data_IF_293115184175
#
_entry.id   IF_293115184175
#
_cell.length_a   1.000
_cell.length_b   1.000
_cell.length_c   1.000
_cell.angle_alpha   90.00
_cell.angle_beta   90.00
_cell.angle_gamma   90.00
#
_symmetry.space_group_name_H-M   'P 1'
#
loop_
_entity.id
_entity.type
_entity.pdbx_description
1 polymer ?
#
# COMPACT_ATOMS: atom_id res chain seq x y z
N UNK A 1 -17.16 10.58 -52.51
CA UNK A 1 -16.03 9.30 -52.82
C UNK A 1 -14.80 9.57 -50.85
N UNK A 2 -14.55 10.58 -51.05
CA UNK A 2 -14.14 11.25 -50.17
C UNK A 2 -14.70 10.94 -48.38
N UNK A 3 -15.77 10.92 -48.34
CA UNK A 3 -16.52 11.16 -47.05
C UNK A 3 -16.42 9.35 -46.64
N UNK A 4 -16.27 8.59 -47.71
CA UNK A 4 -16.67 7.13 -47.38
C UNK A 4 -15.18 6.56 -47.25
N UNK A 5 -14.07 7.38 -47.52
CA UNK A 5 -13.01 6.68 -48.07
C UNK A 5 -12.41 7.31 -46.33
N UNK A 6 -12.59 8.51 -45.42
CA UNK A 6 -12.50 9.20 -44.11
C UNK A 6 -13.38 8.22 -43.13
N UNK A 7 -14.20 7.96 -43.53
CA UNK A 7 -15.36 6.68 -42.57
C UNK A 7 -14.37 5.74 -42.61
N UNK A 8 -13.89 5.13 -43.55
CA UNK A 8 -13.00 3.62 -43.38
C UNK A 8 -11.55 3.83 -42.97
N UNK A 9 -11.12 4.86 -43.09
CA UNK A 9 -9.99 5.28 -41.79
C UNK A 9 -10.10 5.54 -40.78
N UNK A 10 -11.21 6.12 -40.21
CA UNK A 10 -11.64 6.02 -38.47
C UNK A 10 -12.51 5.03 -38.35
N UNK A 11 -12.95 4.13 -39.29
CA UNK A 11 -13.35 2.60 -38.59
C UNK A 11 -11.40 1.85 -38.31
N UNK A 12 -11.30 2.00 -39.40
CA UNK A 12 -9.80 1.38 -38.98
C UNK A 12 -9.05 1.79 -37.87
N UNK A 13 -8.73 3.03 -37.62
CA UNK A 13 -8.21 3.74 -36.60
C UNK A 13 -8.98 3.55 -35.02
N UNK A 14 -10.19 3.09 -35.22
CA UNK A 14 -10.61 2.75 -33.98
C UNK A 14 -10.92 1.29 -33.81
N UNK A 15 -10.43 0.48 -34.72
CA UNK A 15 -10.41 -0.86 -34.80
C UNK A 15 -8.77 -1.36 -33.92
N UNK A 16 -7.99 -0.35 -34.04
CA UNK A 16 -6.44 -0.25 -33.36
C UNK A 16 -6.46 0.33 -32.58
N UNK A 17 -7.17 0.84 -31.74
CA UNK A 17 -7.00 1.26 -30.34
C UNK A 17 -6.95 0.17 -29.59
N UNK A 18 -5.41 -0.26 -29.10
CA UNK A 18 -4.88 -1.45 -28.18
C UNK A 18 -5.39 -1.75 -27.31
N UNK A 19 -6.60 -2.67 -27.41
CA UNK A 19 -6.76 -3.82 -26.05
C UNK A 19 -5.52 -3.75 -25.25
N UNK A 20 -5.22 -2.58 -24.71
CA UNK A 20 -4.15 -2.34 -23.00
C UNK A 20 -4.85 -3.44 -22.49
N UNK A 21 -4.80 -4.65 -22.02
CA UNK A 21 -4.84 -5.81 -20.83
C UNK A 21 -3.94 -5.65 -20.30
N UNK A 22 -4.08 -4.40 -19.28
CA UNK A 22 -3.34 -4.37 -18.46
C UNK A 22 -3.23 -5.35 -17.02
N UNK A 23 -2.10 -6.10 -16.62
CA UNK A 23 -2.10 -7.07 -15.88
C UNK A 23 -1.59 -6.70 -14.74
N UNK A 24 -2.09 -7.00 -13.05
CA UNK A 24 -1.10 -6.42 -11.86
C UNK A 24 -1.15 -7.59 -10.96
N UNK A 25 0.00 -7.15 -9.84
CA UNK A 25 0.52 -7.96 -8.34
C UNK A 25 0.18 -7.88 -7.01
N UNK A 26 0.10 -8.36 -6.33
CA UNK A 26 0.21 -8.91 -4.89
C UNK A 26 1.03 -8.16 -4.06
N UNK A 27 1.03 -8.46 -2.65
CA UNK A 27 1.58 -7.89 -1.44
C UNK A 27 1.21 -8.68 -0.23
N UNK A 28 2.31 -9.29 0.37
CA UNK A 28 2.38 -9.64 1.56
C UNK A 28 3.12 -8.33 2.48
N UNK A 29 2.71 -7.85 3.83
CA UNK A 29 3.21 -6.86 4.91
C UNK A 29 4.00 -7.84 5.84
N UNK A 30 5.35 -7.65 5.54
CA UNK A 30 6.06 -9.00 6.30
C UNK A 30 6.20 -7.94 7.96
N UNK A 31 6.67 -8.33 9.10
CA UNK A 31 6.61 -8.01 10.22
C UNK A 31 7.74 -6.74 10.39
N UNK A 32 8.37 -6.77 9.50
CA UNK A 32 9.24 -5.19 9.59
C UNK A 32 8.95 -4.29 8.81
N UNK A 33 7.80 -4.38 8.07
CA UNK A 33 7.42 -3.30 7.32
C UNK A 33 8.33 -2.92 5.80
N UNK A 34 8.68 -4.57 5.60
CA UNK A 34 9.87 -4.02 4.79
C UNK A 34 9.47 -4.03 3.36
N UNK A 35 8.09 -4.77 3.09
CA UNK A 35 6.97 -4.51 2.08
C UNK A 35 7.63 -5.49 0.84
N UNK A 36 8.44 -6.60 0.90
CA UNK A 36 9.07 -7.44 0.37
C UNK A 36 8.45 -8.71 -0.19
N UNK A 37 8.30 -9.41 -0.82
CA UNK A 37 8.04 -10.64 -1.42
C UNK A 37 8.79 -11.13 -2.66
N UNK A 38 9.20 -12.81 -2.77
CA UNK A 38 10.00 -13.14 -3.50
C UNK A 38 9.07 -14.24 -4.03
N UNK A 39 8.87 -14.00 -5.18
CA UNK A 39 8.10 -15.33 -6.00
C UNK A 39 8.78 -15.45 -7.55
N UNK A 40 8.84 -16.85 -8.04
CA UNK A 40 9.19 -17.34 -9.44
C UNK A 40 8.44 -17.62 -10.17
N UNK A 41 7.13 -17.44 -10.08
CA UNK A 41 5.97 -18.15 -10.86
C UNK A 41 4.82 -17.16 -11.83
N UNK A 42 4.48 -18.12 -13.05
CA UNK A 42 4.40 -17.60 -14.43
C UNK A 42 2.24 -17.21 -14.23
N UNK A 43 2.39 -16.28 -14.90
CA UNK A 43 0.82 -15.88 -15.34
C UNK A 43 -0.28 -15.74 -14.43
N UNK A 44 -1.41 -14.98 -14.14
CA UNK A 44 -2.83 -14.65 -14.12
C UNK A 44 -3.68 -13.90 -14.99
N UNK A 45 -4.81 -14.16 -15.38
CA UNK A 45 -5.64 -13.60 -16.15
C UNK A 45 -6.96 -12.83 -15.53
N UNK A 46 -7.35 -12.92 -14.24
CA UNK A 46 -8.84 -12.59 -13.89
C UNK A 46 -8.41 -11.00 -13.14
N UNK A 47 -9.29 -10.04 -13.67
CA UNK A 47 -9.25 -8.81 -13.03
C UNK A 47 -11.06 -9.15 -12.55
N UNK A 48 -10.91 -9.08 -10.87
CA UNK A 48 -12.54 -8.50 -10.11
C UNK A 48 -11.91 -7.66 -9.83
N UNK A 49 -13.28 -7.24 -8.82
CA UNK A 49 -14.02 -6.35 -7.96
C UNK A 49 -14.73 -6.84 -7.11
N UNK A 50 -14.57 -6.64 -5.76
CA UNK A 50 -15.20 -6.60 -4.74
C UNK A 50 -15.62 -5.63 -4.18
N UNK A 51 -17.59 -5.06 -3.87
CA UNK A 51 -18.08 -3.91 -3.31
C UNK A 51 -18.62 -4.24 -1.79
N UNK A 52 -17.53 -3.66 -1.29
CA UNK A 52 -18.62 -3.40 0.50
C UNK A 52 -18.97 -2.77 0.81
N UNK A 53 -19.76 -2.15 -0.27
CA UNK A 53 -20.71 -0.96 0.24
C UNK A 53 -20.29 0.33 1.59
N UNK A 54 -19.14 0.16 1.39
CA UNK A 54 -18.67 1.32 2.71
C UNK A 54 -17.36 1.91 2.45
N UNK A 55 -17.17 3.09 2.30
CA UNK A 55 -15.52 3.33 2.41
C UNK A 55 -14.22 2.32 2.74
N UNK A 56 -13.30 2.12 2.47
CA UNK A 56 -12.02 1.11 2.84
C UNK A 56 -11.17 1.98 2.89
N UNK A 57 -10.28 2.16 4.09
CA UNK A 57 -9.27 2.85 4.55
C UNK A 57 -8.22 2.11 5.61
N UNK A 58 -8.44 0.74 5.37
CA UNK A 58 -7.64 -0.31 5.60
C UNK A 58 -6.97 -0.79 4.94
N UNK A 59 -6.12 -1.25 4.75
CA UNK A 59 -4.79 -2.21 3.75
C UNK A 59 -5.17 -3.59 3.95
N UNK A 60 -5.54 -4.32 2.73
CA UNK A 60 -5.40 -6.07 3.14
C UNK A 60 -4.82 -6.48 3.86
N UNK A 61 -4.93 -7.96 4.57
CA UNK A 61 -3.86 -9.02 4.81
C UNK A 61 -4.56 -10.21 4.09
N UNK A 62 -3.19 -11.11 3.65
CA UNK A 62 -3.44 -11.96 3.08
C UNK A 62 -3.34 -13.56 4.12
N UNK A 63 -3.92 -14.30 3.85
CA UNK A 63 -3.60 -15.97 4.40
C UNK A 63 -4.43 -16.74 3.70
N UNK A 64 -3.17 -17.38 3.06
CA UNK A 64 -3.56 -18.84 2.17
C UNK A 64 -4.03 -17.94 0.59
N UNK A 65 -5.17 -18.27 0.37
CA UNK A 65 -6.00 -18.45 -0.76
C UNK A 65 -6.73 -17.17 -0.18
N UNK A 66 -7.19 -16.53 0.55
CA UNK A 66 -7.87 -15.58 1.36
C UNK A 66 -7.52 -14.15 1.87
N UNK A 67 -8.38 -12.87 1.22
CA UNK A 67 -7.83 -11.75 1.26
C UNK A 67 -9.10 -11.12 2.87
N UNK A 68 -8.51 -10.49 3.75
CA UNK A 68 -8.92 -10.25 4.43
C UNK A 68 -9.02 -8.32 4.67
N UNK A 69 -10.43 -8.04 5.04
CA UNK A 69 -10.35 -6.42 4.63
C UNK A 69 -11.34 -6.19 5.68
N UNK A 70 -11.27 -4.74 6.14
CA UNK A 70 -12.97 -4.21 6.41
C UNK A 70 -12.90 -2.75 6.16
N UNK A 71 -14.12 -2.69 5.93
CA UNK A 71 -14.41 -1.08 5.76
C UNK A 71 -14.93 -0.61 7.32
N UNK A 72 -14.99 0.96 6.81
CA UNK A 72 -15.53 1.74 7.68
C UNK A 72 -16.54 2.00 8.44
N UNK A 73 -17.77 1.03 7.95
CA UNK A 73 -18.69 0.69 9.26
C UNK A 73 -18.79 -0.91 9.67
N UNK A 74 -17.35 -1.17 9.91
CA UNK A 74 -17.26 -2.47 10.80
C UNK A 74 -17.30 -3.54 10.45
N UNK A 75 -17.56 -3.82 8.96
CA UNK A 75 -17.99 -5.22 7.96
C UNK A 75 -16.25 -5.43 7.70
N UNK A 76 -16.10 -6.78 8.36
CA UNK A 76 -14.67 -7.50 8.00
C UNK A 76 -14.85 -8.48 7.23
N UNK A 77 -14.35 -8.98 5.93
CA UNK A 77 -14.81 -9.74 5.38
C UNK A 77 -13.31 -10.47 4.78
N UNK A 78 -13.63 -11.96 4.80
CA UNK A 78 -12.79 -12.87 3.98
C UNK A 78 -13.50 -12.87 2.17
N UNK A 79 -12.21 -12.53 1.53
CA UNK A 79 -12.69 -12.74 0.02
C UNK A 79 -11.80 -13.59 -0.72
N UNK A 80 -12.33 -14.84 -1.10
CA UNK A 80 -11.49 -15.61 -1.98
C UNK A 80 -10.82 -14.87 -2.71
N UNK A 81 -9.06 -14.91 -2.84
CA UNK A 81 -8.36 -14.54 -3.47
C UNK A 81 -8.37 -14.73 -5.31
N UNK A 82 -8.77 -16.09 -6.14
CA UNK A 82 -9.05 -15.74 -7.30
C UNK A 82 -10.46 -15.42 -7.73
N UNK A 83 -11.35 -15.81 -7.35
CA UNK A 83 -12.66 -15.87 -7.52
C UNK A 83 -12.81 -14.16 -7.55
N UNK A 84 -12.64 -13.49 -6.33
CA UNK A 84 -13.41 -12.00 -5.47
C UNK A 84 -14.83 -12.65 -5.08
N UNK A 85 -14.81 -13.78 -4.37
CA UNK A 85 -15.86 -14.33 -4.18
C UNK A 85 -16.06 -14.01 -2.52
N UNK A 86 -16.83 -13.35 -1.43
CA UNK A 86 -17.14 -13.44 -0.01
C UNK A 86 -17.28 -14.97 0.03
N UNK A 87 -16.28 -15.77 1.59
CA UNK A 87 -16.36 -16.37 2.30
C UNK A 87 -16.70 -16.76 3.02
N UNK A 88 -16.52 -15.57 3.99
CA UNK A 88 -17.43 -15.22 5.22
C UNK A 88 -16.96 -13.51 5.46
N UNK A 89 -18.30 -13.25 7.04
CA UNK A 89 -18.46 -11.90 6.63
C UNK A 89 -18.47 -11.43 8.94
N UNK A 90 -17.95 -10.60 9.25
CA UNK A 90 -17.85 -10.53 10.93
C UNK A 90 -18.36 -8.85 10.86
N UNK A 91 -19.69 -8.95 11.55
CA UNK A 91 -19.65 -7.25 11.86
C UNK A 91 -18.66 -6.76 13.27
N UNK A 92 -17.93 -6.31 13.10
CA UNK A 92 -17.03 -5.88 14.13
C UNK A 92 -17.47 -4.65 15.71
N UNK A 93 -19.09 -4.77 14.79
CA UNK A 93 -19.75 -3.50 15.93
C UNK A 93 -19.87 -2.40 15.75
N UNK A 94 -18.61 -1.45 15.29
CA UNK A 94 -18.74 -0.51 14.83
C UNK A 94 -17.24 -0.23 14.02
N UNK A 95 -17.22 0.83 13.77
CA UNK A 95 -16.60 1.52 12.16
C UNK A 95 -14.90 1.05 13.03
N UNK A 96 -14.06 0.90 11.51
CA UNK A 96 -12.64 0.56 11.97
C UNK A 96 -11.77 1.14 10.32
N UNK A 97 -10.76 1.83 10.41
CA UNK A 97 -9.80 2.26 9.35
C UNK A 97 -8.61 1.39 9.90
N UNK A 98 -8.07 0.67 10.95
CA UNK A 98 -7.14 -0.13 11.31
C UNK A 98 -7.16 -1.17 10.21
N UNK A 99 -5.75 -1.63 9.59
CA UNK A 99 -5.56 -2.46 8.84
C UNK A 99 -5.14 -3.52 9.52
N UNK A 100 -5.81 -5.10 9.16
CA UNK A 100 -6.08 -6.52 10.34
C UNK A 100 -4.57 -6.74 9.82
N UNK A 101 -4.08 -7.79 11.47
CA UNK A 101 -2.68 -8.35 10.46
C UNK A 101 -3.29 -10.07 11.35
N UNK A 102 -2.45 -11.27 10.53
CA UNK A 102 -2.90 -12.36 10.47
C UNK A 102 -1.77 -13.21 11.22
N UNK A 103 -1.53 -13.74 12.73
CA UNK A 103 -0.60 -14.62 12.76
C UNK A 103 -1.45 -16.29 13.33
N UNK A 104 -0.96 -17.20 12.84
CA UNK A 104 -0.93 -18.60 13.17
C UNK A 104 -2.78 -18.48 13.25
N UNK A 105 -3.31 -18.38 11.93
CA UNK A 105 -4.97 -18.23 11.66
C UNK A 105 -5.83 -17.81 12.49
N UNK A 106 -5.12 -16.79 13.30
CA UNK A 106 -5.77 -15.63 14.13
C UNK A 106 -5.69 -14.43 13.30
N UNK A 107 -6.66 -13.46 13.45
CA UNK A 107 -6.48 -12.47 13.07
C UNK A 107 -6.93 -11.11 14.09
N UNK A 108 -6.12 -10.10 14.05
CA UNK A 108 -6.17 -9.11 15.05
C UNK A 108 -6.84 -7.94 14.24
N UNK A 109 -7.48 -6.72 15.07
CA UNK A 109 -7.97 -5.80 14.20
C UNK A 109 -8.28 -4.68 15.38
N UNK A 110 -8.11 -3.54 14.99
CA UNK A 110 -8.30 -2.57 15.90
C UNK A 110 -10.33 -2.03 15.50
N UNK A 111 -10.27 -1.55 16.46
CA UNK A 111 -12.29 -0.88 15.75
C UNK A 111 -12.20 0.53 16.33
N UNK A 112 -12.99 1.32 16.53
CA UNK A 112 -13.28 2.63 17.42
C UNK A 112 -13.77 1.83 18.76
N UNK A 113 -14.27 0.88 18.94
CA UNK A 113 -14.69 0.72 20.36
C UNK A 113 -13.99 -0.54 20.88
N UNK A 114 -13.65 -1.26 19.67
CA UNK A 114 -12.77 -2.28 20.19
C UNK A 114 -11.38 -3.14 19.98
N UNK A 115 -10.81 -3.97 20.23
CA UNK A 115 -9.39 -4.88 20.06
C UNK A 115 -9.85 -5.98 19.92
N UNK A 116 -10.00 -6.50 18.81
CA UNK A 116 -10.42 -8.12 18.23
C UNK A 116 -9.67 -9.06 17.99
N UNK A 117 -9.82 -10.37 18.41
CA UNK A 117 -8.92 -11.15 17.77
C UNK A 117 -10.06 -12.69 17.39
N UNK A 118 -9.59 -13.05 15.85
CA UNK A 118 -10.53 -13.42 15.12
C UNK A 118 -10.24 -14.84 14.48
N UNK A 119 -10.48 -16.79 15.14
CA UNK A 119 -10.17 -17.46 14.49
C UNK A 119 -10.67 -17.30 13.01
N UNK A 120 -9.61 -17.15 11.90
CA UNK A 120 -9.95 -17.05 10.30
C UNK A 120 -10.82 -18.39 9.46
N UNK A 121 -10.45 -19.81 10.30
CA UNK A 121 -10.47 -20.87 9.80
C UNK A 121 -12.04 -20.95 10.66
N UNK A 122 -12.27 -20.61 11.37
CA UNK A 122 -13.91 -20.91 11.91
C UNK A 122 -14.92 -19.62 12.10
N UNK A 123 -14.12 -18.33 11.48
CA UNK A 123 -14.84 -17.28 11.30
C UNK A 123 -15.55 -16.54 12.59
N UNK A 124 -14.76 -17.20 14.02
CA UNK A 124 -15.40 -16.89 15.32
C UNK A 124 -14.08 -15.97 16.22
N UNK A 125 -14.82 -14.74 16.64
CA UNK A 125 -14.48 -14.01 17.98
C UNK A 125 -13.90 -14.83 18.65
N UNK A 126 -12.62 -14.85 19.00
CA UNK A 126 -11.68 -15.78 20.40
C UNK A 126 -11.39 -14.89 21.18
N UNK A 127 -10.93 -13.59 21.33
CA UNK A 127 -11.44 -12.47 22.21
C UNK A 127 -11.48 -11.31 21.80
N UNK A 128 -12.07 -10.47 22.47
CA UNK A 128 -12.34 -9.21 22.38
C UNK A 128 -12.21 -8.26 23.68
N UNK A 129 -11.65 -7.11 23.36
CA UNK A 129 -11.77 -5.80 24.80
C UNK A 129 -11.99 -4.58 24.09
N UNK A 130 -12.62 -4.05 24.95
CA UNK A 130 -13.38 -2.90 24.44
C UNK A 130 -11.74 -1.56 25.01
N UNK A 131 -12.44 -0.42 23.95
CA UNK A 131 -11.21 0.11 24.21
C UNK A 131 -11.48 1.35 23.69
N UNK A 132 -10.70 2.86 23.55
CA UNK A 132 -10.27 3.94 22.96
C UNK A 132 -10.25 3.70 21.34
N UNK A 133 -10.79 4.38 20.12
CA UNK A 133 -10.71 3.55 18.92
C UNK A 133 -8.97 3.62 19.08
N UNK A 134 -8.94 2.46 17.99
CA UNK A 134 -7.42 1.52 17.43
C UNK A 134 -7.29 2.05 15.97
N UNK A 135 -6.72 3.28 15.48
CA UNK A 135 -6.69 3.09 14.28
C UNK A 135 -5.02 2.14 13.78
N UNK A 136 -4.16 2.23 14.74
CA UNK A 136 -3.15 1.83 14.59
C UNK A 136 -3.33 -0.20 14.15
N UNK A 137 -2.56 0.14 13.01
CA UNK A 137 -2.59 -1.95 12.93
C UNK A 137 -1.40 -2.73 13.66
N UNK A 138 -2.10 -3.25 14.17
CA UNK A 138 -1.52 -4.32 15.52
C UNK A 138 0.00 -4.83 14.83
N UNK A 139 1.12 -5.31 15.24
CA UNK A 139 2.09 -5.68 15.61
C UNK A 139 2.04 -7.13 16.22
N UNK A 140 2.62 -7.96 16.09
CA UNK A 140 3.33 -8.98 16.84
C UNK A 140 4.58 -9.26 17.31
N UNK A 141 5.11 -9.76 18.27
CA UNK A 141 6.09 -10.31 18.84
C UNK A 141 6.22 -10.69 19.55
N UNK A 142 6.92 -12.10 20.10
CA UNK A 142 6.66 -12.63 21.29
C UNK A 142 6.14 -13.51 22.09
N UNK A 143 4.68 -13.93 20.92
CA UNK A 143 3.57 -14.28 21.81
C UNK A 143 2.83 -13.23 22.08
N UNK A 144 2.94 -11.77 22.23
CA UNK A 144 2.45 -10.82 22.19
C UNK A 144 1.74 -9.55 21.20
N UNK A 145 0.93 -9.07 21.13
CA UNK A 145 0.25 -8.42 19.78
C UNK A 145 -0.15 -6.96 20.73
N UNK A 146 0.24 -5.92 19.72
CA UNK A 146 1.05 -4.76 20.69
C UNK A 146 -0.03 -3.43 20.08
N UNK A 147 -0.54 -2.90 20.25
CA UNK A 147 -1.17 -1.65 19.59
C UNK A 147 -1.60 -0.45 20.47
N UNK A 148 -0.99 0.73 19.24
CA UNK A 148 -1.31 1.97 19.76
C UNK A 148 -2.74 2.47 19.71
N UNK A 149 -3.04 2.88 20.91
CA UNK A 149 -4.72 3.59 20.81
C UNK A 149 -4.84 5.32 20.82
N UNK A 150 -6.28 5.34 20.50
CA UNK A 150 -6.16 7.33 20.81
C UNK A 150 -6.43 7.65 22.11
N UNK A 151 -6.44 6.87 23.45
CA UNK A 151 -6.12 7.32 24.92
C UNK A 151 -4.82 7.74 24.69
N UNK A 152 -3.93 7.28 23.99
CA UNK A 152 -2.63 7.40 24.24
C UNK A 152 -2.17 6.13 24.93
N UNK A 153 -1.83 4.91 25.18
CA UNK A 153 -1.72 3.87 25.33
C UNK A 153 -1.14 3.08 24.77
N UNK A 154 0.16 2.82 24.73
CA UNK A 154 0.59 1.27 23.94
C UNK A 154 0.18 0.12 24.80
N UNK A 155 -0.69 -0.66 24.21
CA UNK A 155 -0.91 -1.90 24.91
C UNK A 155 -0.10 -3.05 23.87
N UNK A 156 -0.11 -4.32 25.15
CA UNK A 156 0.42 -4.97 24.89
C UNK A 156 -0.50 -6.61 25.25
N UNK A 157 -0.98 -7.54 24.72
CA UNK A 157 -1.80 -8.23 24.55
C UNK A 157 -0.78 -9.42 24.27
N UNK A 158 -1.40 -10.63 25.03
CA UNK A 158 -1.28 -12.16 24.81
C UNK A 158 -1.95 -12.40 23.59
N UNK A 159 -1.33 -13.20 22.47
CA UNK A 159 -2.14 -13.34 21.20
C UNK A 159 -3.23 -14.53 21.39
N UNK A 160 -3.05 -14.95 21.72
CA UNK A 160 -3.59 -16.62 22.41
C UNK A 160 -5.08 -16.00 23.45
N UNK A 161 -4.88 -16.20 24.71
CA UNK A 161 -5.64 -16.21 25.34
C UNK A 161 -6.29 -14.19 26.01
N UNK A 162 -5.53 -13.64 24.70
CA UNK A 162 -5.68 -12.08 24.80
C UNK A 162 -5.77 -11.57 26.22
N UNK A 163 -5.54 -12.28 27.11
CA UNK A 163 -4.91 -11.43 28.20
C UNK A 163 -3.99 -10.12 27.92
N UNK A 164 -4.32 -9.31 29.10
CA UNK A 164 -3.45 -7.88 28.39
C UNK A 164 -2.52 -7.78 29.71
N UNK A 165 -0.79 -7.89 28.30
CA UNK A 165 0.27 -7.86 29.87
C UNK A 165 0.53 -7.24 29.90
N UNK A 166 0.59 -5.62 29.26
CA UNK A 166 0.96 -4.51 29.90
C UNK A 166 -0.03 -3.29 29.45
N UNK A 167 0.16 -2.10 29.96
CA UNK A 167 -0.33 -0.62 28.91
C UNK A 167 0.96 0.40 29.48
N UNK A 168 1.16 0.93 28.26
CA UNK A 168 2.36 1.98 28.65
C UNK A 168 1.56 3.53 28.27
N UNK A 169 1.55 4.48 29.09
CA UNK A 169 1.01 5.73 28.90
C UNK A 169 2.02 6.74 28.24
N UNK A 170 1.29 7.04 27.24
CA UNK A 170 2.25 8.27 25.96
C UNK A 170 1.22 8.94 26.09
N UNK A 171 1.54 10.45 25.80
CA UNK A 171 1.49 11.69 25.26
C UNK A 171 0.88 11.84 23.83
N UNK A 172 -0.51 12.16 23.70
CA UNK A 172 -0.53 12.36 21.96
C UNK A 172 -1.53 11.15 21.77
N UNK A 173 -2.97 10.97 20.80
CA UNK A 173 -3.07 9.78 20.50
C UNK A 173 -2.27 8.89 19.37
N UNK A 174 -2.29 7.92 19.54
CA UNK A 174 -1.20 6.45 18.95
C UNK A 174 -1.88 6.17 17.34
N UNK A 175 -2.06 7.27 16.48
CA UNK A 175 -2.06 6.75 15.32
C UNK A 175 -1.24 5.84 14.52
N UNK A 176 0.30 6.05 14.60
CA UNK A 176 1.44 4.96 13.83
C UNK A 176 1.16 3.58 15.24
N UNK A 177 1.56 2.93 13.55
CA UNK A 177 1.71 1.32 14.42
C UNK A 177 3.00 1.19 14.54
N UNK A 178 2.77 0.40 15.72
CA UNK A 178 4.05 0.25 16.35
C UNK A 178 5.12 -0.83 16.05
N UNK A 179 6.11 -0.97 15.54
CA UNK A 179 7.30 -2.23 15.24
C UNK A 179 8.01 -2.33 16.39
N UNK A 180 8.61 -3.27 16.61
CA UNK A 180 9.18 -3.60 17.46
C UNK A 180 10.57 -4.96 17.36
N UNK A 181 11.68 -4.20 17.57
CA UNK A 181 13.02 -4.06 17.43
C UNK A 181 13.92 -4.38 18.50
N UNK A 182 14.60 -5.80 18.84
CA UNK A 182 15.54 -6.06 19.91
C UNK A 182 14.84 -5.64 21.69
N UNK A 183 13.88 -6.37 21.56
CA UNK A 183 12.90 -5.74 23.05
C UNK A 183 12.31 -4.13 22.67
N UNK A 184 12.33 -3.49 22.09
CA UNK A 184 12.19 -2.07 22.24
C UNK A 184 10.90 -1.87 21.24
N UNK A 185 9.60 -1.35 21.53
CA UNK A 185 8.18 -1.08 20.51
C UNK A 185 8.79 0.68 20.40
N UNK A 186 9.20 0.90 19.00
CA UNK A 186 8.76 2.08 18.33
C UNK A 186 7.60 3.04 18.39
N UNK A 187 6.81 3.58 18.49
CA UNK A 187 5.66 4.40 17.88
C UNK A 187 5.80 5.60 18.04
N UNK A 188 5.28 6.33 16.98
CA UNK A 188 5.00 7.54 16.39
C UNK A 188 3.29 7.92 17.63
N UNK A 189 3.61 9.67 18.00
CA UNK A 189 2.30 10.04 18.17
C UNK A 189 1.66 11.43 17.77
N UNK A 190 0.37 11.53 17.90
CA UNK A 190 0.14 13.04 17.52
C UNK A 190 0.89 14.17 18.18
N UNK A 191 1.55 13.83 19.31
CA UNK A 191 1.84 15.28 19.55
C UNK A 191 3.25 15.12 18.85
N UNK A 192 3.64 14.75 17.99
CA UNK A 192 5.38 14.90 17.37
C UNK A 192 6.62 14.09 18.02
N UNK A 193 5.85 13.37 18.59
CA UNK A 193 7.42 12.28 19.37
C UNK A 193 7.07 11.09 19.04
N UNK A 194 8.15 10.65 18.64
CA UNK A 194 8.40 9.22 18.61
C UNK A 194 9.23 8.47 20.31
N UNK A 195 8.36 7.56 20.46
CA UNK A 195 8.65 6.86 21.70
C UNK A 195 9.31 5.15 21.42
N UNK A 196 10.44 5.17 21.82
CA UNK A 196 11.10 3.83 21.90
C UNK A 196 10.70 3.26 23.86
N UNK A 197 9.77 2.15 23.67
CA UNK A 197 8.99 1.79 24.61
C UNK A 197 9.91 0.46 25.38
N UNK A 198 11.01 0.36 25.93
CA UNK A 198 11.36 -1.20 26.37
C UNK A 198 10.16 -2.04 26.83
N UNK A 199 9.89 -2.87 26.31
CA UNK A 199 9.38 -4.55 26.55
C UNK A 199 8.85 -4.68 28.16
N UNK A 200 10.29 -5.01 28.47
CA UNK A 200 10.49 -5.51 29.80
C UNK A 200 10.46 -5.19 30.63
N UNK A 201 11.09 -3.49 30.72
CA UNK A 201 11.13 -2.64 31.71
C UNK A 201 9.47 -1.16 32.03
N UNK A 202 8.82 -1.07 30.76
CA UNK A 202 8.03 -0.58 30.97
C UNK A 202 7.74 1.02 30.12
N UNK A 203 9.42 1.27 30.25
CA UNK A 203 9.43 2.58 30.26
C UNK A 203 10.27 3.26 29.13
N UNK A 204 10.55 4.12 28.86
CA UNK A 204 11.32 4.92 27.25
C UNK A 204 12.65 5.36 28.02
N UNK A 205 13.40 5.34 27.28
CA UNK A 205 14.89 5.36 27.20
C UNK A 205 15.48 6.78 26.75
N UNK A 206 14.80 6.76 26.03
CA UNK A 206 14.58 8.68 25.09
C UNK A 206 13.29 8.88 24.69
N UNK A 207 13.35 10.22 23.98
CA UNK A 207 12.48 10.27 23.01
C UNK A 207 13.24 11.23 21.82
N UNK A 208 12.21 10.94 20.49
CA UNK A 208 12.90 12.12 19.95
C UNK A 208 11.25 13.30 19.42
N UNK A 209 11.34 14.28 19.16
CA UNK A 209 10.43 15.14 18.78
C UNK A 209 10.43 15.93 17.60
N UNK A 210 9.54 15.55 16.43
CA UNK A 210 9.66 16.19 15.21
C UNK A 210 8.94 17.78 15.41
N UNK A 211 8.63 18.32 14.43
CA UNK A 211 7.96 19.63 14.32
C UNK A 211 6.19 19.55 14.44
N UNK A 212 5.79 18.51 13.95
CA UNK A 212 4.38 18.08 13.93
C UNK A 212 4.40 16.90 14.26
N UNK A 213 2.84 16.26 14.06
CA UNK A 213 2.49 14.99 14.21
C UNK A 213 3.00 13.83 13.63
N UNK A 214 3.17 12.38 14.16
CA UNK A 214 3.60 11.33 13.46
C UNK A 214 2.10 10.55 13.54
N UNK A 215 1.93 10.63 12.17
CA UNK A 215 1.22 9.92 11.38
C UNK A 215 1.50 8.26 10.84
N UNK A 216 2.60 8.52 10.82
CA UNK A 216 3.66 7.54 9.65
C UNK A 216 3.92 6.38 10.64
N UNK A 217 3.78 5.20 10.59
CA UNK A 217 4.26 4.31 11.08
C UNK A 217 5.92 3.75 10.91
N UNK A 218 6.55 3.60 11.97
CA UNK A 218 7.96 3.35 12.10
C UNK A 218 8.17 2.37 10.96
N UNK A 219 9.18 2.54 10.28
CA UNK A 219 10.56 1.28 10.11
C UNK A 219 11.72 1.43 9.87
N UNK A 220 11.93 -0.05 10.33
CA UNK A 220 13.70 0.15 10.67
C UNK A 220 14.76 -1.06 9.33
N UNK A 221 15.85 0.07 9.45
CA UNK A 221 16.85 -0.52 8.46
C UNK A 221 18.07 0.06 8.87
N UNK A 222 18.99 -1.13 9.43
CA UNK A 222 21.04 -0.32 9.55
C UNK A 222 20.75 0.65 10.61
N UNK A 223 20.24 0.21 11.41
CA UNK A 223 20.25 0.95 13.16
C UNK A 223 19.63 1.74 13.31
N UNK A 224 18.87 2.21 12.02
CA UNK A 224 17.97 3.29 12.38
C UNK A 224 16.11 3.17 12.30
N UNK A 225 15.64 4.19 12.73
CA UNK A 225 13.78 3.98 12.46
C UNK A 225 13.77 5.29 11.85
N UNK A 226 12.82 4.90 10.90
CA UNK A 226 12.90 5.83 9.52
C UNK A 226 11.32 6.03 9.87
N UNK A 227 10.84 7.84 10.38
CA UNK A 227 9.42 8.10 10.29
C UNK A 227 9.41 9.26 9.37
N UNK A 228 7.96 9.51 9.06
CA UNK A 228 7.63 10.36 8.54
C UNK A 228 6.60 11.61 9.54
N UNK A 229 6.45 12.89 9.30
CA UNK A 229 5.94 13.78 10.21
C UNK A 229 4.95 14.94 9.52
N UNK A 230 3.64 15.34 10.21
CA UNK A 230 3.57 16.74 9.43
C UNK A 230 4.42 17.61 9.18
N UNK A 231 5.45 17.46 10.20
CA UNK A 231 6.20 18.96 9.48
C UNK A 231 6.53 19.03 8.39
N UNK A 232 6.33 17.84 7.43
CA UNK A 232 7.42 17.41 6.27
C UNK A 232 8.53 16.75 5.62
N UNK A 233 8.79 16.35 7.31
CA UNK A 233 10.40 15.99 7.00
C UNK A 233 9.79 14.36 6.56
N UNK A 234 10.72 13.41 6.04
CA UNK A 234 11.28 12.32 6.42
C UNK A 234 12.68 12.16 7.77
N UNK A 235 12.50 11.35 8.81
CA UNK A 235 13.60 11.88 9.91
C UNK A 235 14.25 10.22 9.89
N UNK A 236 15.83 10.34 10.15
CA UNK A 236 15.85 8.91 10.27
C UNK A 236 16.98 8.67 11.62
N UNK A 237 16.52 8.42 12.70
CA UNK A 237 16.97 8.24 14.15
C UNK A 237 17.83 7.10 14.19
N UNK A 238 18.45 7.06 15.05
CA UNK A 238 19.54 6.01 15.64
C UNK A 238 18.49 4.93 16.61
N UNK A 239 18.71 4.09 16.29
CA UNK A 239 17.65 3.27 17.66
C UNK A 239 18.03 3.13 18.66
N UNK A 240 19.19 3.28 19.26
CA UNK A 240 19.89 2.54 20.99
C UNK A 240 20.15 4.35 21.20
N UNK A 241 19.77 5.74 20.68
CA UNK A 241 19.89 6.88 21.78
C UNK A 241 19.37 7.56 21.10
N UNK A 242 18.35 7.81 20.03
CA UNK A 242 17.73 8.38 19.63
C UNK A 242 17.38 9.85 19.14
N UNK A 243 19.34 9.80 18.57
CA UNK A 243 20.19 10.54 17.70
C UNK A 243 19.44 10.83 16.20
N UNK A 244 19.36 12.17 15.78
CA UNK A 244 19.07 12.43 14.92
C UNK A 244 20.40 12.03 13.88
N UNK A 245 20.16 11.38 12.87
CA UNK A 245 21.25 10.99 11.88
C UNK A 245 21.34 11.44 10.80
N UNK A 246 19.91 11.66 10.09
CA UNK A 246 19.44 12.62 9.18
C UNK A 246 18.18 12.71 8.95
N UNK A 247 17.54 13.87 7.85
CA UNK A 247 16.31 14.30 7.72
C UNK A 247 16.37 15.23 6.53
N UNK A 248 15.09 14.42 5.66
CA UNK A 248 14.84 14.92 4.68
C UNK A 248 13.93 15.75 4.47
N UNK A 249 13.63 16.90 3.83
CA UNK A 249 12.52 17.56 3.92
C UNK A 249 11.93 17.44 2.70
N UNK A 250 10.36 16.79 2.39
CA UNK A 250 9.14 16.76 1.42
C UNK A 250 8.46 17.43 1.12
N UNK A 251 8.55 19.11 1.34
CA UNK A 251 7.91 20.36 1.24
C UNK A 251 6.30 20.12 1.81
N UNK A 252 6.05 19.07 1.81
CA UNK A 252 4.76 18.98 2.44
C UNK A 252 4.37 17.28 3.72
N UNK A 253 3.01 17.85 4.19
CA UNK A 253 3.25 16.11 5.10
C UNK A 253 3.20 14.97 4.83
N UNK A 254 4.34 14.03 5.54
CA UNK A 254 4.13 12.65 5.54
C UNK A 254 3.12 12.30 6.20
N UNK A 255 2.69 11.50 5.66
CA UNK A 255 1.48 10.50 6.62
C UNK A 255 1.80 9.22 6.02
N UNK A 256 2.65 9.02 5.04
CA UNK A 256 2.69 7.84 4.42
C UNK A 256 3.70 7.30 5.33
N UNK A 257 4.07 5.64 5.23
CA UNK A 257 4.74 5.03 6.23
C UNK A 257 5.93 4.56 5.16
N UNK A 258 7.37 4.65 5.63
CA UNK A 258 8.62 4.50 4.80
C UNK A 258 8.54 2.25 4.47
N UNK A 259 9.07 2.87 3.54
CA UNK A 259 9.30 0.95 3.07
C UNK A 259 11.00 1.71 3.10
N UNK A 260 11.28 0.27 3.60
CA UNK A 260 13.28 0.14 3.35
C UNK A 260 13.20 -0.92 2.91
N UNK A 261 14.35 -0.86 1.82
CA UNK A 261 15.15 -1.68 0.81
C UNK A 261 16.42 -2.16 1.20
N UNK A 262 16.44 -2.43 2.14
CA UNK A 262 17.72 -2.68 3.31
C UNK A 262 19.68 -3.56 2.23
N UNK A 263 18.58 -4.53 1.09
CA UNK A 263 19.43 -4.52 0.34
C UNK A 263 20.03 -3.93 -0.63
N UNK A 264 19.61 -3.26 -1.33
CA UNK A 264 19.42 -1.86 -2.03
C UNK A 264 20.06 -0.59 -1.54
N UNK A 265 19.88 -0.87 -0.01
CA UNK A 265 20.01 0.17 0.38
C UNK A 265 19.39 2.05 0.29
N UNK A 266 18.25 1.28 -0.02
CA UNK A 266 17.07 2.51 -0.16
C UNK A 266 15.64 2.60 0.82
N UNK A 267 15.27 4.14 1.29
CA UNK A 267 13.78 4.19 1.41
C UNK A 267 13.40 4.87 1.32
N UNK A 268 11.72 4.50 0.74
CA UNK A 268 11.07 4.96 0.08
C UNK A 268 9.54 5.64 0.62
N UNK A 269 9.12 6.68 0.37
CA UNK A 269 8.43 7.82 0.98
C UNK A 269 7.36 8.31 0.15
N UNK A 270 6.30 8.48 0.28
CA UNK A 270 4.90 9.22 0.12
C UNK A 270 4.88 10.64 0.65
N UNK A 271 4.46 11.54 0.28
CA UNK A 271 4.02 13.27 0.74
C UNK A 271 2.70 13.88 0.16
N UNK A 272 2.12 14.17 0.94
CA UNK A 272 0.56 14.92 0.52
C UNK A 272 1.54 15.89 -0.13
N UNK A 273 2.52 16.63 -1.11
CA UNK A 273 2.98 16.93 -1.62
C UNK A 273 2.55 16.82 -3.09
N UNK A 274 2.19 14.82 -3.41
CA UNK A 274 2.06 14.18 -4.42
C UNK A 274 3.41 13.46 -5.07
N UNK A 275 4.17 13.52 -4.16
CA UNK A 275 5.61 12.79 -4.54
C UNK A 275 5.99 11.54 -3.99
N UNK A 276 6.25 10.35 -4.62
CA UNK A 276 7.43 8.89 -4.17
C UNK A 276 8.60 9.59 -4.12
N UNK A 277 9.42 9.31 -3.17
CA UNK A 277 11.06 9.50 -3.12
C UNK A 277 11.35 8.51 -2.27
N UNK A 278 12.45 8.26 -3.19
CA UNK A 278 13.82 7.16 -2.76
C UNK A 278 14.82 7.88 -2.45
N UNK A 279 15.29 7.55 -1.39
CA UNK A 279 16.59 8.10 -0.40
C UNK A 279 17.16 7.28 -0.29
N UNK A 280 18.68 7.06 -0.04
CA UNK A 280 19.75 6.13 0.49
C UNK A 280 19.83 6.05 2.02
N UNK A 281 19.59 5.18 2.67
CA UNK A 281 18.86 4.99 4.06
C UNK A 281 20.43 5.32 5.10
N UNK A 282 21.93 5.40 4.36
CA UNK A 282 22.55 5.74 5.19
C UNK A 282 22.91 7.04 5.58
N UNK A 283 22.57 8.13 4.45
CA UNK A 283 23.22 9.16 4.65
C UNK A 283 21.89 10.26 4.05
N UNK A 284 20.59 10.24 3.84
CA UNK A 284 19.30 10.32 3.36
C UNK A 284 19.59 11.54 1.79
N UNK A 285 20.66 10.80 1.13
CA UNK A 285 20.75 11.52 0.12
C UNK A 285 19.65 11.07 -1.22
N UNK A 286 19.19 11.64 -1.62
CA UNK A 286 18.05 11.92 -2.49
C UNK A 286 18.77 11.06 -3.73
N UNK A 287 18.20 9.81 -4.42
CA UNK A 287 18.10 8.68 -5.29
C UNK A 287 17.05 9.21 -6.65
N UNK A 288 15.89 9.68 -5.96
CA UNK A 288 14.89 9.72 -7.63
C UNK A 288 13.73 10.21 -6.79
N UNK A 289 12.91 11.50 -7.37
CA UNK A 289 11.28 11.33 -7.45
C UNK A 289 10.48 11.76 -8.03
N UNK A 290 9.17 10.90 -8.03
CA UNK A 290 8.29 11.02 -8.97
C UNK A 290 7.36 11.53 -8.62
N UNK A 291 6.35 12.76 -9.12
CA UNK A 291 5.27 13.18 -9.17
C UNK A 291 4.76 12.71 -9.60
N UNK A 292 3.26 12.44 -8.97
CA UNK A 292 2.00 12.52 -9.71
C UNK A 292 0.48 12.87 -9.44
N UNK A 293 0.82 14.32 -8.92
CA UNK A 293 0.04 15.25 -9.19
C UNK A 293 -0.86 15.34 -7.38
N UNK A 294 -1.21 14.26 -6.69
CA UNK A 294 -1.97 14.15 -5.71
C UNK A 294 -0.90 13.25 -4.31
N UNK A 295 -1.77 13.75 -3.40
CA UNK A 295 -1.23 12.89 -2.12
C UNK A 295 -0.40 11.24 -2.65
N UNK A 296 0.25 11.36 -1.60
CA UNK A 296 0.78 9.92 -1.58
C UNK A 296 0.88 9.42 -0.32
N UNK A 297 -0.22 9.07 0.13
CA UNK A 297 -0.83 8.79 1.66
C UNK A 297 -0.13 7.06 1.77
N UNK A 298 -0.14 6.50 0.65
CA UNK A 298 0.35 4.73 0.70
C UNK A 298 1.13 4.67 1.28
N UNK A 299 1.72 3.72 2.21
CA UNK A 299 2.91 2.82 2.32
C UNK A 299 3.34 2.54 1.18
N UNK A 300 4.39 2.17 0.78
CA UNK A 300 5.00 1.81 -0.84
C UNK A 300 5.40 0.32 -0.64
N UNK A 301 5.02 0.06 -1.67
CA UNK A 301 5.21 -1.93 -1.24
C UNK A 301 6.50 -1.97 -2.84
N UNK A 302 7.52 -3.14 -2.34
CA UNK A 302 8.50 -3.40 -3.09
C UNK A 302 8.25 -4.60 -3.75
N UNK A 303 7.68 -5.13 -4.83
CA UNK A 303 8.47 -6.59 -5.81
C UNK A 303 9.43 -6.45 -6.53
N UNK A 304 10.45 -7.05 -6.16
CA UNK A 304 12.05 -7.42 -7.33
C UNK A 304 12.19 -5.99 -7.59
N UNK A 305 12.38 -5.81 -8.62
CA UNK A 305 12.66 -4.50 -9.65
C UNK A 305 11.78 -3.00 -9.30
N UNK A 306 10.39 -3.16 -8.89
CA UNK A 306 9.61 -3.13 -8.97
C UNK A 306 8.99 -1.86 -7.37
N UNK A 307 8.41 -0.99 -7.19
CA UNK A 307 7.73 -0.19 -6.47
C UNK A 307 6.38 0.28 -7.04
N UNK A 308 5.51 -0.37 -5.68
CA UNK A 308 4.06 -0.24 -6.23
C UNK A 308 3.76 0.88 -5.08
N UNK A 309 2.23 1.78 -5.17
CA UNK A 309 1.92 2.43 -4.39
C UNK A 309 0.42 3.18 -5.45
N UNK A 310 -0.24 3.82 -4.52
CA UNK A 310 -1.30 4.29 -4.14
C UNK A 310 -1.19 5.96 -3.94
N UNK A 311 -2.25 6.78 -4.58
CA UNK A 311 -2.94 7.74 -4.48
C UNK A 311 -3.90 8.65 -4.61
N UNK A 312 -3.85 9.65 -3.97
CA UNK A 312 -5.53 10.37 -3.56
C UNK A 312 -6.03 10.88 -5.12
N UNK A 313 -5.34 10.63 -6.01
CA UNK A 313 -6.23 11.01 -7.37
C UNK A 313 -6.65 9.82 -8.04
N UNK A 314 -6.72 8.21 -7.21
CA UNK A 314 -7.21 7.04 -7.20
C UNK A 314 -6.69 6.10 -8.27
N UNK A 315 -5.06 6.48 -8.38
CA UNK A 315 -4.40 5.76 -9.37
C UNK A 315 -3.54 4.65 -8.38
N UNK A 316 -3.23 3.70 -9.42
CA UNK A 316 -1.91 2.21 -8.54
C UNK A 316 -1.00 3.22 -9.31
N UNK A 317 0.24 3.09 -8.88
CA UNK A 317 1.25 3.35 -9.70
C UNK A 317 2.36 2.02 -9.61
N UNK A 318 2.93 1.90 -10.70
CA UNK A 318 4.49 0.87 -10.41
C UNK A 318 5.47 1.65 -11.07
N UNK A 319 6.47 1.81 -10.51
CA UNK A 319 7.82 2.21 -10.96
C UNK A 319 9.06 1.35 -10.77
N UNK A 320 9.83 1.35 -11.69
CA UNK A 320 11.21 0.66 -11.41
C UNK A 320 11.81 1.47 -9.72
N UNK A 321 11.73 0.88 -9.18
CA UNK A 321 12.38 1.21 -8.10
C UNK A 321 13.90 1.84 -8.43
N UNK A 322 14.67 1.68 -8.90
CA UNK A 322 15.98 2.19 -9.23
C UNK A 322 16.23 3.47 -9.60
N UNK A 323 15.43 3.56 -10.72
CA UNK A 323 15.12 4.50 -11.55
C UNK A 323 14.09 5.86 -11.13
N UNK A 324 13.34 5.33 -10.74
CA UNK A 324 11.97 6.37 -10.29
C UNK A 324 10.91 6.53 -11.53
N UNK A 325 11.51 5.18 -12.73
CA UNK A 325 10.34 5.61 -13.80
C UNK A 325 9.01 4.72 -13.68
N UNK A 326 8.08 5.56 -14.11
CA UNK A 326 6.79 4.98 -13.95
C UNK A 326 6.82 3.39 -15.41
N UNK A 327 6.80 2.68 -14.68
CA UNK A 327 6.25 1.12 -15.81
C UNK A 327 4.94 1.44 -16.50
N UNK A 328 4.26 1.50 -15.34
CA UNK A 328 2.90 2.26 -15.82
C UNK A 328 2.06 2.51 -14.45
N UNK A 329 0.55 3.00 -14.75
CA UNK A 329 -0.01 3.31 -13.63
C UNK A 329 -1.92 2.97 -14.18
N UNK A 330 -2.50 2.58 -13.02
CA UNK A 330 -4.29 1.82 -13.66
C UNK A 330 -5.20 2.61 -12.27
N UNK A 331 -5.91 3.03 -13.51
CA UNK A 331 -6.72 4.11 -12.20
C UNK A 331 -8.38 2.61 -12.40
N UNK A 332 -8.67 2.44 -11.42
CA UNK A 332 -9.64 1.34 -11.09
C UNK A 332 -10.86 1.77 -11.15
N UNK A 333 -11.06 2.98 -11.05
CA UNK A 333 -12.34 3.87 -10.84
C UNK A 333 -12.97 4.25 -12.22
N UNK A 334 -14.29 5.03 -12.37
CA UNK A 334 -14.98 5.30 -13.48
C UNK A 334 -14.36 6.71 -14.03
N UNK A 335 -14.43 6.79 -15.80
CA UNK A 335 -13.95 8.54 -15.90
C UNK A 335 -14.40 8.96 -15.41
N UNK A 336 -15.45 9.09 -14.67
CA UNK A 336 -16.14 10.20 -14.71
C UNK A 336 -16.68 10.33 -13.12
N UNK A 337 -15.56 9.36 -12.05
CA UNK A 337 -15.52 9.31 -10.66
C UNK A 337 -14.15 8.86 -9.84
N UNK A 338 -13.26 9.38 -9.59
CA UNK A 338 -11.95 9.56 -9.61
C UNK A 338 -12.10 9.17 -7.91
N UNK A 339 -12.10 8.29 -7.27
CA UNK A 339 -12.02 7.91 -5.23
C UNK A 339 -10.70 8.04 -5.10
N UNK A 340 -10.31 8.77 -4.00
CA UNK A 340 -8.83 8.54 -3.64
C UNK A 340 -9.09 7.10 -3.03
N UNK A 341 -7.41 6.77 -3.24
CA UNK A 341 -7.01 4.78 -2.62
C UNK A 341 -6.02 5.75 -1.75
N UNK A 342 -6.30 5.46 -0.40
CA UNK A 342 -5.79 5.89 0.44
C UNK A 342 -5.01 4.30 1.32
N UNK A 343 -5.49 3.19 0.95
CA UNK A 343 -4.66 2.13 1.40
C UNK A 343 -3.38 1.61 0.95
N UNK A 344 -2.67 1.22 1.36
CA UNK A 344 -1.73 0.56 0.76
C UNK A 344 -1.99 -0.77 -0.09
N UNK A 345 -1.38 -0.45 -1.12
CA UNK A 345 -1.41 -1.96 -1.83
C UNK A 345 -0.76 -3.54 -1.35
N UNK A 346 -1.22 -4.10 -1.83
CA UNK A 346 -0.86 -5.48 -1.16
C UNK A 346 -0.57 -6.51 -2.42
N UNK A 347 0.76 -7.12 -2.43
CA UNK A 347 0.96 -7.98 -3.15
C UNK A 347 1.23 -9.87 -3.10
N UNK A 348 0.80 -10.28 -3.47
CA UNK A 348 0.58 -12.19 -3.55
C UNK A 348 0.76 -12.61 -4.91
N UNK A 349 1.81 -13.11 -5.55
CA UNK A 349 2.61 -13.38 -6.78
C UNK A 349 2.64 -12.64 -7.52
N UNK A 350 1.40 -12.48 -8.38
CA UNK A 350 1.17 -11.77 -9.66
C UNK A 350 -0.08 -10.76 -9.39
N UNK A 351 -0.75 -10.55 -8.34
CA UNK A 351 -1.78 -10.20 -7.93
C UNK A 351 -1.73 -9.11 -7.29
N UNK A 352 -1.99 -7.98 -7.47
CA UNK A 352 -2.46 -6.82 -6.83
C UNK A 352 -3.81 -6.33 -6.02
N UNK A 353 -3.55 -5.90 -4.92
CA UNK A 353 -4.68 -6.01 -4.20
C UNK A 353 -4.79 -4.23 -3.51
N UNK A 354 -5.82 -3.56 -4.42
CA UNK A 354 -5.72 -2.44 -3.70
C UNK A 354 -7.26 -1.52 -3.13
N UNK A 355 -7.72 -1.26 -2.49
CA UNK A 355 -8.92 -0.93 -1.63
C UNK A 355 -9.42 0.54 -1.82
N UNK A 356 -10.53 1.03 -2.34
CA UNK A 356 -10.57 2.43 -2.56
C UNK A 356 -11.40 2.85 -1.77
N UNK A 357 -11.62 4.30 -1.14
CA UNK A 357 -12.53 5.08 -0.70
C UNK A 357 -13.94 5.16 -1.10
N UNK A 358 -14.52 4.48 -2.27
CA UNK A 358 -15.07 4.34 -2.91
C UNK A 358 -15.76 2.60 -2.47
N UNK A 359 -15.38 2.38 -1.57
CA UNK A 359 -15.41 0.81 -1.36
C UNK A 359 -15.60 -0.24 -2.28
N UNK A 360 -14.99 -0.34 -3.03
CA UNK A 360 -14.49 -1.01 -3.94
C UNK A 360 -13.32 -1.60 -3.15
N UNK A 361 -12.75 -3.55 -3.35
CA UNK A 361 -11.47 -3.92 -3.33
C UNK A 361 -11.25 -4.37 -4.97
N UNK A 362 -10.16 -4.34 -5.08
CA UNK A 362 -9.95 -4.22 -6.57
C UNK A 362 -8.86 -5.50 -7.31
N UNK A 363 -8.57 -6.20 -8.04
CA UNK A 363 -7.89 -7.71 -7.89
C UNK A 363 -6.94 -6.72 -9.19
N UNK A 364 -6.27 -6.46 -9.11
CA UNK A 364 -5.20 -6.63 -10.51
C UNK A 364 -3.83 -7.45 -10.74
N UNK A 365 -3.54 -7.61 -12.11
CA UNK A 365 -2.87 -8.29 -12.29
C UNK A 365 -1.21 -7.69 -12.68
N UNK A 366 0.17 -7.59 -12.39
CA UNK A 366 1.28 -6.55 -13.09
C UNK A 366 1.75 -7.41 -13.48
N UNK A 367 2.01 -8.27 -14.63
CA UNK A 367 3.45 -8.88 -15.82
C UNK A 367 3.01 -8.44 -16.22
N UNK A 368 4.52 -7.97 -16.41
CA UNK A 368 5.35 -7.65 -17.73
C UNK A 368 4.90 -8.51 -19.32
N UNK A 369 3.79 -7.86 -19.85
CA UNK A 369 3.37 -8.25 -21.07
C UNK A 369 4.80 -7.91 -22.12
N UNK A 370 5.50 -8.93 -22.20
CA UNK A 370 6.27 -8.25 -23.11
C UNK A 370 5.42 -8.38 -24.68
N UNK A 371 5.03 -7.87 -25.20
CA UNK A 371 3.98 -7.71 -26.45
C UNK A 371 4.76 -8.66 -27.53
N UNK A 372 4.68 -9.69 -27.38
CA UNK A 372 5.02 -10.69 -28.33
C UNK A 372 5.52 -9.73 -29.83
N UNK A 373 6.83 -10.24 -30.11
CA UNK A 373 7.50 -9.30 -31.29
C UNK A 373 6.59 -9.34 -32.67
N UNK A 374 5.72 -10.38 -32.89
CA UNK A 374 4.73 -11.24 -33.73
C UNK A 374 4.06 -9.71 -34.01
N UNK A 375 3.60 -9.26 -32.60
CA UNK A 375 2.09 -8.25 -32.38
C UNK A 375 3.02 -7.01 -33.18
N UNK A 376 3.86 -6.70 -32.79
CA UNK A 376 4.97 -5.39 -32.93
C UNK A 376 4.63 -5.49 -34.57
N UNK A 377 5.26 -6.75 -35.33
CA UNK A 377 5.60 -7.49 -36.64
C UNK A 377 4.51 -6.67 -37.37
N UNK A 378 3.28 -6.93 -36.87
CA UNK A 378 1.89 -7.51 -37.16
C UNK A 378 1.09 -5.40 -37.54
N UNK A 379 1.37 -4.92 -36.32
CA UNK A 379 1.05 -3.64 -36.32
C UNK A 379 1.97 -2.69 -37.24
N UNK A 380 3.53 -2.87 -37.56
CA UNK A 380 4.26 -2.13 -38.34
C UNK A 380 3.71 -2.56 -39.45
N UNK A 381 3.37 -3.72 -39.98
CA UNK A 381 3.10 -3.89 -41.31
C UNK A 381 1.83 -3.86 -42.03
N UNK A 382 0.99 -3.47 -41.08
CA UNK A 382 -0.56 -3.36 -40.98
C UNK A 382 -0.44 -1.20 -40.99
N UNK A 383 0.44 -0.98 -40.51
CA UNK A 383 0.62 0.65 -40.98
C UNK A 383 1.79 0.81 -42.35
N UNK A 384 2.38 -0.22 -42.59
CA UNK A 384 2.86 -0.12 -43.90
C UNK A 384 2.29 -0.58 -44.85
N UNK A 385 0.99 -1.23 -45.21
CA UNK A 385 0.25 -1.36 -46.04
C UNK A 385 -0.75 -0.10 -46.17
N UNK A 386 -1.13 0.86 -45.24
CA UNK A 386 -2.04 1.46 -44.87
C UNK A 386 -1.24 2.60 -45.60
N UNK A 387 -0.22 2.78 -45.62
CA UNK A 387 0.86 4.36 -45.98
C UNK A 387 0.88 3.64 -47.36
N UNK A 388 1.33 2.65 -47.85
CA UNK A 388 1.00 2.21 -49.65
C UNK A 388 -0.25 2.37 -50.16
N UNK A 389 -1.24 2.05 -49.47
CA UNK A 389 -2.62 2.26 -49.99
C UNK A 389 -3.21 3.75 -50.41
N UNK A 390 -2.88 4.53 -49.57
CA UNK A 390 -2.20 5.79 -49.31
C UNK A 390 -1.93 6.65 -50.52
N UNK A 391 -0.44 5.70 -50.75
CA UNK A 391 0.46 6.38 -51.86
C UNK A 391 0.10 5.76 -53.08
N UNK A 392 -0.66 4.79 -53.01
CA UNK A 392 -0.60 4.68 -54.66
C UNK A 392 -2.62 5.22 -54.98
N UNK A 393 -3.06 5.52 -53.76
CA UNK A 393 -4.55 6.69 -54.38
C UNK A 393 -4.12 8.25 -54.35
N UNK A 394 -3.17 8.42 -53.56
CA UNK A 394 -2.55 9.43 -54.28
C UNK A 394 -1.94 9.51 -55.69
N UNK A 395 -1.12 8.75 -55.76
CA UNK A 395 0.05 8.16 -57.60
C UNK A 395 -1.21 8.34 -58.39
N UNK A 396 -2.41 7.49 -58.02
CA UNK A 396 -3.53 7.46 -59.59
C UNK A 396 -4.84 9.03 -59.33
N UNK A 397 -4.20 10.17 -58.33
CA UNK A 397 -5.25 10.67 -58.46
C UNK A 397 -4.10 11.88 -59.25
N UNK A 398 -2.92 12.34 -59.49
CA UNK A 398 -2.06 12.85 -60.05
C UNK A 398 -1.99 13.03 -61.46
N UNK A 399 -1.50 11.24 -62.14
CA UNK A 399 -1.58 10.53 -63.36
C UNK A 399 -3.29 10.98 -64.18
N UNK A 400 -4.67 11.31 -63.18
CA UNK A 400 -5.59 11.81 -63.86
C UNK A 400 -5.81 13.10 -63.66
#
# INVERSE_FOLDING_TARGET
MYKKICIAILIVLMCLSPIAGANWISFGHDYNHTGFVKDDSDFVTNLWTFNFASPIFSSPAISGDNIYLSSSNGQLKSIDMEEGSEKWNIDLKSGTSASPIIYNKTLYIGSEEHFTAIDIENNKTLWQHSSSPIRSAPYLYNNAVYVGCDDGHLYAFNNETGEKIFNVKLDGNLHSSPIVINNTAFIGSSNGKLYPVDISSQNTSWTYTTGDAISSSPAYGDGKIFIGSDDGNLYAINESNGNLVWKFDLNNKVKSSPTVDKHDNNVFIGSDEGNLTCLDIRDGTLKWSHSVGDKVQSTPAIKDNLIVFTSNNGNAYVLNKYTGLEEFSYNPGTILFNSPITSSPVINGNSLFVAGNDGYLYSLNIDKHEVPTSVFLYYSLAILIAVLIVAIVVIRKIKN
#
